data_IF_321762835300
#
_entry.id   IF_321762835300
#
_cell.length_a   1.000
_cell.length_b   1.000
_cell.length_c   1.000
_cell.angle_alpha   90.00
_cell.angle_beta   90.00
_cell.angle_gamma   90.00
#
_symmetry.space_group_name_H-M   'P 1'
#
loop_
_entity.id
_entity.type
_entity.pdbx_description
1 polymer ?
#
# COMPACT_ATOMS: atom_id res chain seq x y z
N UNK A 1 21.26 4.30 -46.54
CA UNK A 1 19.52 3.68 -46.30
C UNK A 1 19.26 2.70 -44.77
N UNK A 2 20.77 2.32 -44.31
CA UNK A 2 21.25 1.15 -43.86
C UNK A 2 21.33 1.66 -42.36
N UNK A 3 21.30 3.06 -41.71
CA UNK A 3 20.82 3.63 -40.60
C UNK A 3 19.45 3.95 -39.87
N UNK A 4 18.69 3.97 -40.90
CA UNK A 4 17.33 3.78 -41.03
C UNK A 4 16.79 2.59 -40.31
N UNK A 5 16.95 1.78 -40.68
CA UNK A 5 16.60 0.51 -40.48
C UNK A 5 16.75 0.13 -38.86
N UNK A 6 18.25 0.52 -38.36
CA UNK A 6 18.33 0.11 -36.99
C UNK A 6 17.37 0.89 -36.22
N UNK A 7 16.96 2.44 -36.14
CA UNK A 7 16.29 3.17 -35.63
C UNK A 7 14.74 2.63 -35.39
N UNK A 8 14.25 1.88 -36.33
CA UNK A 8 12.88 1.15 -36.44
C UNK A 8 12.70 0.45 -35.82
N UNK A 9 13.91 -0.48 -35.68
CA UNK A 9 13.80 -2.00 -34.49
C UNK A 9 13.87 -1.23 -33.19
N UNK A 10 14.50 -0.22 -32.92
CA UNK A 10 14.69 -0.30 -31.95
C UNK A 10 13.69 0.34 -31.02
N UNK A 11 12.89 1.10 -31.69
CA UNK A 11 11.72 2.06 -31.51
C UNK A 11 10.34 0.67 -30.93
N UNK A 12 10.76 -0.33 -31.80
CA UNK A 12 9.24 -1.65 -31.59
C UNK A 12 9.99 -2.17 -30.44
N UNK A 13 11.12 -2.32 -30.24
CA UNK A 13 11.63 -3.15 -29.13
C UNK A 13 10.90 -2.22 -27.55
N UNK A 14 11.44 -0.91 -27.63
CA UNK A 14 10.89 -0.16 -26.22
C UNK A 14 9.38 -0.14 -26.15
N UNK A 15 8.64 -0.26 -27.47
CA UNK A 15 6.81 -0.06 -27.45
C UNK A 15 6.53 -1.60 -27.14
N UNK A 16 6.83 -2.53 -27.16
CA UNK A 16 6.59 -3.87 -27.29
C UNK A 16 7.22 -4.11 -25.83
N UNK A 17 7.92 -4.03 -25.04
CA UNK A 17 8.50 -3.79 -23.81
C UNK A 17 8.10 -3.09 -22.54
N UNK A 18 7.37 -1.52 -23.03
CA UNK A 18 6.32 -0.86 -22.26
C UNK A 18 5.07 -1.36 -22.26
N UNK A 19 4.60 -2.05 -23.38
CA UNK A 19 3.10 -3.16 -23.33
C UNK A 19 3.36 -4.14 -22.33
N UNK A 20 4.52 -4.87 -22.61
CA UNK A 20 4.39 -6.11 -20.98
C UNK A 20 4.11 -5.63 -20.12
N UNK A 21 4.93 -4.30 -19.83
CA UNK A 21 5.05 -3.74 -18.63
C UNK A 21 3.71 -3.67 -18.09
N UNK A 22 2.95 -2.96 -18.63
CA UNK A 22 1.70 -2.32 -18.72
C UNK A 22 0.78 -3.01 -18.36
N UNK A 23 0.66 -4.77 -19.10
CA UNK A 23 0.17 -5.58 -19.18
C UNK A 23 0.08 -6.33 -17.21
N UNK A 24 1.31 -6.47 -17.28
CA UNK A 24 1.57 -7.05 -15.71
C UNK A 24 1.11 -6.10 -14.73
N UNK A 25 1.45 -4.72 -14.66
CA UNK A 25 0.95 -4.51 -14.12
C UNK A 25 -0.92 -4.00 -13.68
N UNK A 26 -1.56 -4.20 -14.55
CA UNK A 26 -3.20 -4.13 -14.60
C UNK A 26 -3.45 -5.83 -14.08
N UNK A 27 -2.73 -6.94 -14.22
CA UNK A 27 -3.23 -7.98 -13.45
C UNK A 27 -2.89 -7.51 -12.17
N UNK A 28 -1.58 -6.96 -11.35
CA UNK A 28 -1.81 -7.22 -10.07
C UNK A 28 -3.03 -6.53 -9.17
N UNK A 29 -2.87 -4.88 -9.58
CA UNK A 29 -4.66 -4.25 -9.60
C UNK A 29 -5.75 -5.26 -8.90
N UNK A 30 -5.77 -6.53 -9.93
CA UNK A 30 -7.03 -7.18 -9.01
C UNK A 30 -7.31 -7.99 -8.41
N UNK A 31 -5.71 -8.96 -8.45
CA UNK A 31 -5.93 -10.13 -6.97
C UNK A 31 -5.69 -9.99 -6.05
N UNK A 32 -7.43 -9.86 -5.07
CA UNK A 32 -7.43 -9.25 -3.56
C UNK A 32 -6.24 -10.18 -3.02
N UNK A 33 -5.38 -9.36 -2.57
CA UNK A 33 -4.36 -9.89 -1.51
C UNK A 33 -5.01 -10.86 -0.33
N UNK A 34 -4.96 -11.68 0.13
CA UNK A 34 -5.50 -12.49 1.19
C UNK A 34 -4.75 -12.09 2.22
N UNK A 35 -5.83 -11.58 3.60
CA UNK A 35 -5.35 -11.22 4.93
C UNK A 35 -4.06 -11.24 5.26
N UNK A 36 -3.49 -12.28 5.36
CA UNK A 36 -1.97 -13.25 5.32
C UNK A 36 -1.12 -12.14 5.02
N UNK A 37 -1.43 -12.06 3.76
CA UNK A 37 -0.38 -11.46 2.69
C UNK A 37 -0.13 -10.17 2.70
N UNK A 38 -1.44 -9.46 3.12
CA UNK A 38 -1.23 -8.03 3.68
C UNK A 38 -0.26 -7.46 4.86
N UNK A 39 -0.21 -8.47 5.67
CA UNK A 39 0.71 -8.17 6.75
C UNK A 39 2.04 -8.29 6.62
N UNK A 40 2.06 -9.51 5.94
CA UNK A 40 3.52 -9.66 5.26
C UNK A 40 4.10 -8.67 4.13
N UNK A 41 2.93 -7.91 3.45
CA UNK A 41 3.16 -7.13 2.63
C UNK A 41 3.83 -5.58 3.42
N UNK A 42 2.99 -5.50 4.29
CA UNK A 42 3.53 -4.25 5.44
C UNK A 42 4.99 -4.30 6.02
N UNK A 43 4.93 -5.46 6.33
CA UNK A 43 6.61 -5.96 6.83
C UNK A 43 7.65 -5.50 6.18
N UNK A 44 7.44 -6.38 4.69
CA UNK A 44 8.51 -6.30 3.72
C UNK A 44 8.93 -4.97 3.61
N UNK A 45 7.74 -3.97 3.00
CA UNK A 45 8.13 -2.62 2.86
C UNK A 45 8.36 -1.49 3.98
N UNK A 46 8.12 -2.11 5.60
CA UNK A 46 8.81 -1.44 6.11
C UNK A 46 10.31 -1.44 6.52
N UNK A 47 10.98 -2.76 5.87
CA UNK A 47 12.09 -3.38 5.79
C UNK A 47 12.64 -2.59 4.27
N UNK A 48 12.05 -2.47 3.68
CA UNK A 48 12.71 -1.64 2.30
C UNK A 48 13.20 0.05 2.94
N UNK A 49 11.83 0.59 4.14
CA UNK A 49 12.08 1.62 3.74
C UNK A 49 13.06 2.16 4.76
N UNK A 50 13.43 0.99 5.84
CA UNK A 50 14.35 1.37 6.81
C UNK A 50 15.73 0.90 6.13
N UNK A 51 15.72 0.17 5.13
CA UNK A 51 17.18 -0.21 4.22
C UNK A 51 17.53 0.89 3.45
N UNK A 52 16.23 1.96 2.65
CA UNK A 52 16.79 2.79 2.25
C UNK A 52 16.72 4.43 2.75
N UNK A 53 16.74 4.47 4.06
CA UNK A 53 16.94 5.67 4.93
C UNK A 53 18.20 5.10 5.11
N UNK A 54 19.17 4.36 5.33
CA UNK A 54 20.46 4.26 5.61
C UNK A 54 20.85 4.83 7.18
N UNK A 55 19.85 5.02 7.72
CA UNK A 55 20.09 5.43 9.55
C UNK A 55 21.28 5.21 9.85
N UNK A 56 21.97 6.04 10.66
CA UNK A 56 22.98 6.32 11.34
C UNK A 56 22.82 5.18 12.45
N UNK A 57 24.03 4.97 13.11
CA UNK A 57 23.74 4.37 14.36
C UNK A 57 23.40 4.60 15.69
N UNK A 58 22.92 5.76 15.52
CA UNK A 58 22.20 6.53 16.65
C UNK A 58 20.56 6.36 15.98
N UNK A 59 20.74 6.74 15.01
CA UNK A 59 18.76 7.32 14.01
C UNK A 59 18.50 5.46 14.50
N UNK A 60 19.34 4.36 14.30
CA UNK A 60 18.74 2.82 14.22
C UNK A 60 18.46 2.66 15.75
N UNK A 61 19.05 3.27 16.60
CA UNK A 61 18.31 3.74 18.30
C UNK A 61 16.64 3.87 18.29
N UNK A 62 16.61 4.87 17.46
CA UNK A 62 14.81 5.53 17.75
C UNK A 62 14.12 4.68 16.46
N UNK A 63 14.48 3.69 15.80
CA UNK A 63 13.50 3.12 14.56
C UNK A 63 12.62 2.39 14.97
N UNK A 64 13.07 1.09 16.38
CA UNK A 64 12.31 0.41 16.75
C UNK A 64 10.17 1.39 17.43
N UNK A 65 10.64 2.38 17.88
CA UNK A 65 8.87 2.99 18.01
C UNK A 65 8.54 3.27 16.73
N UNK A 66 9.40 3.96 16.21
CA UNK A 66 8.38 4.23 14.45
C UNK A 66 8.01 3.13 13.62
N UNK A 67 8.63 1.98 13.43
CA UNK A 67 8.32 0.68 13.30
C UNK A 67 7.25 0.24 14.04
N UNK A 68 6.79 0.30 15.00
CA UNK A 68 6.22 -0.04 15.70
C UNK A 68 4.70 1.15 15.34
N UNK A 69 4.93 1.86 15.87
CA UNK A 69 3.98 2.95 15.26
C UNK A 69 2.94 2.83 14.08
N UNK A 70 4.27 2.63 12.69
CA UNK A 70 3.63 2.06 11.16
C UNK A 70 3.16 0.75 11.24
N UNK A 71 3.71 -0.35 11.55
CA UNK A 71 2.38 -1.59 11.89
C UNK A 71 1.06 -1.19 12.47
N UNK A 72 1.17 -0.75 13.35
CA UNK A 72 -0.52 -0.29 14.67
C UNK A 72 -1.37 0.41 13.30
N UNK A 73 -0.55 1.54 12.80
CA UNK A 73 -1.42 2.27 12.17
C UNK A 73 -1.75 1.55 10.35
N UNK A 74 -0.37 0.52 9.76
CA UNK A 74 -1.15 -0.16 8.74
C UNK A 74 -2.54 -1.63 9.22
N UNK A 75 -2.00 -2.19 10.62
CA UNK A 75 -3.39 -2.64 10.93
C UNK A 75 -4.56 -2.39 11.11
N UNK A 76 -4.38 -1.25 11.66
CA UNK A 76 -5.57 -0.46 11.67
C UNK A 76 -6.91 -0.51 10.07
N UNK A 77 -5.95 0.06 8.89
CA UNK A 77 -6.31 -0.29 7.75
C UNK A 77 -6.74 -1.68 7.57
N UNK A 78 -6.05 -2.38 7.64
CA UNK A 78 -5.59 -3.57 7.27
C UNK A 78 -7.19 -4.32 7.63
N UNK A 79 -7.70 -4.36 9.23
CA UNK A 79 -8.72 -4.90 9.57
C UNK A 79 -9.92 -3.96 9.28
N UNK A 80 -10.03 -3.04 8.84
CA UNK A 80 -11.03 -2.03 8.32
C UNK A 80 -11.67 -2.64 6.68
N UNK A 81 -10.29 -2.87 6.20
CA UNK A 81 -10.53 -3.65 4.96
C UNK A 81 -11.38 -4.94 4.80
N UNK A 82 -10.78 -5.38 5.68
CA UNK A 82 -11.06 -6.91 6.13
C UNK A 82 -12.34 -6.93 6.81
N UNK A 83 -12.87 -6.41 7.64
CA UNK A 83 -14.42 -5.89 8.22
C UNK A 83 -15.26 -5.79 7.01
N UNK A 84 -14.69 -5.04 6.01
CA UNK A 84 -15.93 -4.25 4.88
C UNK A 84 -15.85 -5.60 3.51
N UNK A 85 -14.81 -6.57 3.35
CA UNK A 85 -14.91 -7.70 2.76
C UNK A 85 -15.83 -8.74 3.57
N UNK A 86 -15.50 -8.83 5.00
CA UNK A 86 -16.43 -9.89 5.40
C UNK A 86 -17.65 -9.46 5.80
N UNK A 87 -17.51 -8.09 5.22
CA UNK A 87 -19.34 -8.06 5.41
C UNK A 87 -20.45 -8.57 4.84
N UNK A 88 -21.89 -9.38 5.40
CA UNK A 88 -22.39 -10.07 4.70
C UNK A 88 -22.80 -9.09 3.29
N UNK A 89 -23.07 -9.68 1.93
CA UNK A 89 -23.42 -8.71 0.69
C UNK A 89 -25.47 -8.17 1.11
N UNK A 90 -26.12 -8.83 1.96
CA UNK A 90 -27.44 -8.68 2.36
C UNK A 90 -27.20 -7.79 3.43
N UNK A 91 -26.41 -7.49 4.31
CA UNK A 91 -26.39 -6.67 5.41
C UNK A 91 -26.59 -5.31 5.06
N UNK A 92 -28.05 -4.87 6.14
CA UNK A 92 -28.30 -3.25 5.84
C UNK A 92 -27.52 -2.33 6.02
N UNK A 93 -27.62 -1.27 4.48
CA UNK A 93 -26.88 -0.51 4.75
C UNK A 93 -27.05 0.59 5.72
N UNK A 94 -26.27 0.85 6.70
CA UNK A 94 -26.57 2.09 7.97
C UNK A 94 -27.03 3.34 6.98
N UNK A 95 -27.75 3.80 8.09
CA UNK A 95 -28.46 5.05 7.50
C UNK A 95 -27.37 6.22 7.72
N UNK A 96 -27.54 7.24 6.56
CA UNK A 96 -26.14 8.07 6.16
C UNK A 96 -25.94 9.29 7.40
N UNK A 97 -26.16 9.26 8.75
CA UNK A 97 -25.97 9.87 9.69
C UNK A 97 -25.18 9.11 10.16
N UNK A 98 -25.28 7.74 10.63
CA UNK A 98 -24.36 6.82 11.05
C UNK A 98 -23.21 6.48 10.02
N UNK A 99 -23.41 6.20 8.85
CA UNK A 99 -21.97 6.05 7.91
C UNK A 99 -21.43 7.59 8.24
N UNK A 100 -21.53 8.45 8.18
CA UNK A 100 -20.91 9.97 8.70
C UNK A 100 -19.57 9.95 10.09
N UNK A 101 -20.94 9.63 10.88
CA UNK A 101 -20.16 9.15 11.99
C UNK A 101 -18.92 8.09 11.89
N UNK A 102 -19.47 6.92 11.51
CA UNK A 102 -18.02 5.96 11.39
C UNK A 102 -17.28 6.68 10.63
N UNK A 103 -17.63 7.37 9.28
CA UNK A 103 -16.13 7.80 9.02
C UNK A 103 -15.31 8.77 9.57
N UNK A 104 -16.21 9.89 10.48
CA UNK A 104 -15.52 10.63 11.08
C UNK A 104 -14.61 9.67 12.41
N UNK A 105 -15.02 8.62 12.77
CA UNK A 105 -13.86 8.45 14.00
C UNK A 105 -12.96 7.27 13.49
N UNK A 106 -13.39 6.92 12.33
CA UNK A 106 -12.23 5.91 11.39
C UNK A 106 -11.19 7.10 10.69
N UNK A 107 -11.43 8.31 10.81
CA UNK A 107 -10.41 9.68 10.50
C UNK A 107 -9.89 10.12 11.72
N UNK A 108 -10.97 10.32 13.03
CA UNK A 108 -10.14 10.49 14.24
C UNK A 108 -8.80 9.82 14.31
N UNK A 109 -9.65 8.05 14.55
CA UNK A 109 -8.40 7.22 14.77
C UNK A 109 -7.43 6.53 13.82
N UNK A 110 -6.79 7.17 12.52
CA UNK A 110 -6.33 7.12 11.75
C UNK A 110 -5.02 8.51 11.92
N UNK A 111 -5.92 10.12 12.41
CA UNK A 111 -5.07 11.18 12.58
C UNK A 111 -4.15 10.66 13.63
N UNK A 112 -5.15 9.95 14.87
CA UNK A 112 -3.96 9.55 16.27
C UNK A 112 -2.95 8.80 16.07
N UNK A 113 -3.02 8.03 15.11
CA UNK A 113 -2.21 6.94 14.51
C UNK A 113 -1.17 7.37 14.16
N UNK A 114 -1.49 8.15 12.97
CA UNK A 114 -0.25 8.79 12.00
C UNK A 114 0.53 10.26 13.10
N UNK A 115 -0.07 10.55 13.99
CA UNK A 115 0.53 10.99 15.01
C UNK A 115 1.56 10.50 15.84
N UNK A 116 1.71 9.08 16.24
CA UNK A 116 1.80 8.16 16.86
C UNK A 116 3.55 8.37 16.29
N UNK A 117 3.40 8.30 14.82
CA UNK A 117 4.70 7.84 13.84
C UNK A 117 4.97 9.47 13.70
N UNK A 118 4.64 10.75 14.15
CA UNK A 118 5.40 11.58 13.97
C UNK A 118 6.23 12.12 14.93
N UNK A 119 5.76 12.09 16.27
CA UNK A 119 6.18 12.07 17.39
C UNK A 119 7.74 11.41 17.98
#
# INVERSE_FOLDING_TARGET
MRKFWIAGVAALAIAASTAVYAQHHRHWGHARMAPEDRAAFVDARIAAVRAGLKLTADQEKLWPPVETAVREFAKLRIDRANARMNAPADAPKPDPVTRLRERADNMAASAAAMKKIAD
#
